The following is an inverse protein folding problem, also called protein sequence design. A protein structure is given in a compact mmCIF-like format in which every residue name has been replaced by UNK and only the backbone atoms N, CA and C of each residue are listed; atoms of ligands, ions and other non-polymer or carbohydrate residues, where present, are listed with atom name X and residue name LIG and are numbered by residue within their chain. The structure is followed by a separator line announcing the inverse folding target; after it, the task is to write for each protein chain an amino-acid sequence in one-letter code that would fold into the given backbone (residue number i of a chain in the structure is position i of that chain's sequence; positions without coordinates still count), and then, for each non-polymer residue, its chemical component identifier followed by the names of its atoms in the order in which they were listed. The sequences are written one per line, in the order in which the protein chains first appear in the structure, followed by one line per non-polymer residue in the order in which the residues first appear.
data_IF_594686647402
#
_entry.id   IF_594686647402
#
_cell.length_a   1.000
_cell.length_b   1.000
_cell.length_c   1.000
_cell.angle_alpha   90.00
_cell.angle_beta   90.00
_cell.angle_gamma   90.00
#
_symmetry.space_group_name_H-M   'P 1'
#
loop_
_entity.id
_entity.type
_entity.pdbx_description
1 polymer ?
#
# COMPACT_ATOMS: atom_id res chain seq x y z
N UNK A 1 16.80 -17.30 15.02
CA UNK A 1 16.87 -15.82 14.26
C UNK A 1 16.10 -14.72 15.36
N UNK A 2 16.92 -13.62 15.99
CA UNK A 2 16.58 -12.39 16.77
C UNK A 2 15.19 -11.48 15.30
N UNK A 3 13.95 -11.52 15.44
CA UNK A 3 13.34 -10.48 14.63
C UNK A 3 13.50 -8.80 15.65
N UNK A 4 14.44 -8.16 15.38
CA UNK A 4 15.02 -7.29 16.48
C UNK A 4 14.86 -6.40 14.94
N UNK A 5 13.48 -5.52 14.21
CA UNK A 5 13.13 -4.70 13.60
C UNK A 5 12.13 -3.16 13.63
N UNK A 6 12.36 -2.16 13.46
CA UNK A 6 11.00 -1.65 13.31
C UNK A 6 9.98 -1.62 12.45
N UNK A 7 9.04 -1.67 12.33
CA UNK A 7 7.51 -2.22 12.00
C UNK A 7 7.50 -0.98 11.13
N UNK A 8 8.12 -1.40 9.67
CA UNK A 8 7.41 -0.14 8.69
C UNK A 8 6.54 -0.54 8.08
N UNK A 9 5.41 0.14 7.96
CA UNK A 9 4.43 0.33 7.06
C UNK A 9 4.85 0.46 5.47
N UNK A 10 4.40 0.08 4.61
CA UNK A 10 4.61 0.09 3.36
C UNK A 10 3.19 -0.06 2.16
N UNK A 11 2.90 0.73 1.26
CA UNK A 11 1.72 0.26 0.70
C UNK A 11 2.15 -0.46 -0.55
N UNK A 12 0.58 -1.18 -0.73
CA UNK A 12 0.77 -1.89 -1.99
C UNK A 12 0.84 -1.29 -3.65
N UNK A 13 1.71 0.40 -3.34
CA UNK A 13 2.40 0.33 -4.71
C UNK A 13 3.26 0.32 -4.48
N UNK A 14 4.28 0.48 -3.34
CA UNK A 14 5.81 0.26 -3.02
C UNK A 14 5.83 -1.31 -3.55
N UNK A 15 5.35 -2.02 -2.39
CA UNK A 15 5.19 -3.33 -2.89
C UNK A 15 5.46 -3.71 -4.65
N UNK A 16 4.10 -3.30 -4.68
CA UNK A 16 4.07 -3.71 -6.58
C UNK A 16 5.47 -3.50 -7.44
N UNK A 17 5.90 -1.80 -7.15
CA UNK A 17 7.18 -1.23 -7.77
C UNK A 17 8.12 -2.05 -7.20
N UNK A 18 8.60 -2.49 -6.03
CA UNK A 18 9.77 -3.55 -5.65
C UNK A 18 9.28 -4.43 -6.22
N UNK A 19 8.32 -5.42 -6.33
CA UNK A 19 8.25 -6.50 -7.24
C UNK A 19 8.37 -6.43 -8.59
N UNK A 20 7.63 -5.12 -9.22
CA UNK A 20 8.18 -5.19 -10.90
C UNK A 20 9.38 -4.99 -11.13
N UNK A 21 10.30 -4.25 -10.63
CA UNK A 21 11.69 -3.76 -10.47
C UNK A 21 12.50 -4.96 -10.06
N UNK A 22 12.09 -6.42 -9.36
CA UNK A 22 13.23 -7.15 -9.09
C UNK A 22 13.65 -8.00 -10.30
N UNK A 23 14.50 -7.90 -10.78
CA UNK A 23 15.15 -8.72 -11.41
C UNK A 23 15.72 -10.32 -11.28
N UNK A 24 15.31 -10.83 -10.37
CA UNK A 24 15.63 -12.04 -9.86
C UNK A 24 17.19 -11.93 -8.93
N UNK A 25 16.76 -12.85 -7.93
CA UNK A 25 18.36 -13.28 -7.13
C UNK A 25 18.78 -14.28 -7.88
N UNK A 26 19.73 -14.99 -8.42
CA UNK A 26 20.59 -16.61 -8.92
C UNK A 26 20.94 -17.30 -7.94
N UNK A 27 20.21 -16.55 -6.55
CA UNK A 27 20.95 -17.49 -5.13
C UNK A 27 19.49 -18.27 -4.68
N UNK A 28 18.09 -17.69 -5.11
CA UNK A 28 16.96 -17.98 -4.90
C UNK A 28 16.68 -18.58 -5.66
N UNK A 29 16.99 -18.61 -6.89
CA UNK A 29 15.73 -19.93 -8.10
C UNK A 29 16.28 -21.80 -7.44
N UNK A 30 16.60 -22.12 -6.47
CA UNK A 30 16.97 -23.65 -6.16
C UNK A 30 15.25 -23.90 -5.01
N UNK A 31 14.48 -23.04 -5.02
CA UNK A 31 13.60 -23.49 -3.85
C UNK A 31 12.15 -23.17 -4.38
N UNK A 32 11.92 -22.77 -5.44
CA UNK A 32 10.39 -22.97 -6.11
C UNK A 32 9.41 -21.73 -5.65
N UNK A 33 9.43 -22.31 -4.11
CA UNK A 33 8.29 -21.16 -3.51
C UNK A 33 8.53 -19.67 -3.63
N UNK A 34 9.40 -19.02 -4.02
CA UNK A 34 9.89 -17.32 -4.05
C UNK A 34 8.60 -17.02 -5.52
N UNK A 35 9.25 -17.97 -6.47
CA UNK A 35 8.59 -17.26 -7.84
C UNK A 35 7.08 -17.43 -7.76
N UNK A 36 6.56 -18.34 -7.33
CA UNK A 36 5.42 -18.57 -7.14
C UNK A 36 4.17 -17.53 -6.06
N UNK A 37 5.09 -17.33 -4.94
CA UNK A 37 4.83 -16.16 -4.28
C UNK A 37 4.59 -14.86 -4.76
N UNK A 38 5.72 -14.72 -5.26
CA UNK A 38 5.88 -13.39 -6.65
C UNK A 38 4.70 -13.46 -7.51
N UNK A 39 4.29 -13.92 -8.00
CA UNK A 39 3.53 -14.28 -9.07
C UNK A 39 2.10 -14.04 -8.38
N UNK A 40 1.86 -14.96 -7.63
CA UNK A 40 0.63 -14.65 -6.52
C UNK A 40 0.21 -13.08 -5.85
N UNK A 41 1.60 -12.70 -5.65
CA UNK A 41 1.38 -11.17 -5.02
C UNK A 41 0.93 -9.97 -6.07
N UNK A 42 2.04 -10.49 -7.32
CA UNK A 42 1.81 -9.26 -8.37
C UNK A 42 0.45 -9.71 -9.11
N UNK A 43 0.18 -10.99 -9.31
CA UNK A 43 -1.72 -10.48 -9.68
C UNK A 43 -2.47 -10.12 -8.34
N UNK A 44 -2.61 -10.36 -7.54
CA UNK A 44 -3.49 -9.44 -6.37
C UNK A 44 -3.22 -8.45 -6.89
N UNK A 45 -2.26 -7.76 -6.91
CA UNK A 45 -1.54 -6.23 -6.61
C UNK A 45 -2.40 -5.69 -8.05
N UNK A 46 -1.98 -6.06 -9.09
CA UNK A 46 -2.67 -6.05 -10.41
C UNK A 46 -4.42 -5.79 -10.58
N UNK A 47 -5.22 -6.75 -9.47
CA UNK A 47 -6.36 -6.33 -9.44
C UNK A 47 -6.93 -4.90 -8.48
N UNK A 48 -5.97 -4.70 -7.92
CA UNK A 48 -6.26 -3.76 -6.89
C UNK A 48 -6.10 -2.31 -7.40
N UNK A 49 -6.94 -0.89 -7.25
CA UNK A 49 -6.63 0.26 -7.82
C UNK A 49 -5.22 0.69 -7.70
N UNK A 50 -4.84 0.44 -6.64
CA UNK A 50 -3.32 1.11 -6.45
C UNK A 50 -2.40 0.93 -7.88
N UNK A 51 -2.76 0.19 -7.98
CA UNK A 51 -1.23 -0.52 -9.60
C UNK A 51 -1.26 0.89 -10.42
N UNK A 52 -2.28 1.40 -10.55
CA UNK A 52 -2.44 2.13 -11.31
C UNK A 52 -2.07 4.04 -11.09
N UNK A 53 -1.66 3.86 -9.38
CA UNK A 53 -1.47 5.21 -8.82
C UNK A 53 0.14 5.35 -9.36
N UNK A 54 0.58 6.61 -9.59
CA UNK A 54 2.15 6.95 -9.42
C UNK A 54 2.14 7.54 -8.38
N UNK A 55 3.36 7.82 -8.06
CA UNK A 55 4.34 8.57 -6.35
C UNK A 55 3.30 10.33 -6.74
N UNK A 56 3.59 10.30 -8.35
CA UNK A 56 2.76 11.84 -8.16
C UNK A 56 1.36 11.80 -7.49
N UNK A 57 0.45 11.13 -8.10
CA UNK A 57 -0.76 10.93 -6.98
C UNK A 57 -1.01 10.98 -5.82
N UNK A 58 -0.18 9.99 -5.26
CA UNK A 58 0.10 9.86 -3.99
C UNK A 58 0.65 10.51 -3.20
N UNK A 59 1.50 11.77 -4.09
CA UNK A 59 2.08 12.92 -2.86
C UNK A 59 1.23 13.91 -3.49
N UNK A 60 0.25 14.08 -4.39
CA UNK A 60 -0.88 15.34 -4.22
C UNK A 60 -1.82 14.97 -3.55
N UNK A 61 -2.55 13.74 -3.61
CA UNK A 61 -3.44 12.92 -2.36
C UNK A 61 -3.43 13.82 -1.21
N UNK A 62 -1.82 12.86 -0.84
CA UNK A 62 -1.58 13.18 0.71
C UNK A 62 -1.45 14.73 1.45
N UNK A 63 -1.26 16.08 0.03
CA UNK A 63 -1.18 17.39 0.45
C UNK A 63 -2.45 17.64 0.45
N UNK A 64 -3.91 17.63 -0.18
CA UNK A 64 -4.97 17.29 -0.61
C UNK A 64 -5.30 17.19 0.94
N UNK A 65 -4.94 16.14 1.19
CA UNK A 65 -5.29 15.22 2.42
C UNK A 65 -5.42 16.00 4.19
N UNK A 66 -4.11 16.47 3.78
CA UNK A 66 -3.56 17.23 4.79
C UNK A 66 -4.22 18.44 4.77
N UNK A 67 -4.30 19.49 3.81
CA UNK A 67 -5.36 20.38 3.93
C UNK A 67 -6.89 20.40 4.00
N UNK A 68 -7.31 19.14 3.98
CA UNK A 68 -8.76 18.82 4.53
C UNK A 68 -8.40 18.37 6.19
N UNK A 69 -7.52 17.86 6.60
CA UNK A 69 -7.51 17.93 7.94
C UNK A 69 -7.37 19.03 8.59
N UNK A 70 -6.87 20.43 8.09
CA UNK A 70 -6.04 21.41 8.69
C UNK A 70 -7.57 22.00 8.40
N UNK A 71 -8.60 22.33 7.19
CA UNK A 71 -9.52 23.04 7.35
C UNK A 71 -10.93 22.54 8.31
N UNK A 72 -11.10 21.35 8.05
CA UNK A 72 -11.71 20.34 8.82
C UNK A 72 -11.89 20.32 10.70
N UNK A 73 -10.44 20.36 11.39
CA UNK A 73 -9.70 19.81 12.31
C UNK A 73 -9.56 18.81 12.13
N UNK A 74 -9.82 17.70 11.44
CA UNK A 74 -9.44 16.21 12.02
C UNK A 74 -8.24 15.93 11.76
N UNK A 75 -7.73 14.37 12.25
CA UNK A 75 -6.72 13.56 12.32
C UNK A 75 -6.49 12.62 11.56
N UNK A 76 -6.00 11.77 10.55
CA UNK A 76 -5.93 10.80 10.12
C UNK A 76 -4.66 10.24 10.50
N UNK A 77 -4.67 9.33 11.15
CA UNK A 77 -3.38 8.13 10.91
C UNK A 77 -2.83 8.14 9.84
N UNK A 78 -1.60 7.70 10.36
CA UNK A 78 -0.16 6.95 9.26
C UNK A 78 -1.14 5.74 8.38
N UNK A 79 -1.77 5.08 9.32
CA UNK A 79 -2.58 3.90 8.87
C UNK A 79 -3.86 4.02 8.15
N UNK A 80 -4.82 4.89 8.77
CA UNK A 80 -5.74 5.52 7.79
C UNK A 80 -5.63 5.98 6.21
N UNK A 81 -4.43 6.98 6.41
CA UNK A 81 -3.86 7.50 5.25
C UNK A 81 -3.28 5.97 3.96
N UNK A 82 -2.57 5.32 4.75
CA UNK A 82 -2.39 3.81 3.62
C UNK A 82 -3.36 3.13 3.24
N UNK A 83 -4.26 2.87 4.02
CA UNK A 83 -5.22 2.43 3.84
C UNK A 83 -6.20 3.25 2.66
N UNK A 84 -5.99 4.35 2.59
CA UNK A 84 -6.96 4.99 1.52
C UNK A 84 -5.94 5.29 0.32
N UNK A 85 -4.57 5.10 0.14
CA UNK A 85 -4.08 4.73 -1.09
C UNK A 85 -4.21 3.35 -1.34
N UNK A 86 -4.40 2.18 -0.53
CA UNK A 86 -4.18 1.06 -1.20
C UNK A 86 -5.81 0.57 -1.56
N UNK A 87 -7.00 0.98 -1.28
CA UNK A 87 -8.22 0.76 -1.72
C UNK A 87 -8.34 1.59 -2.45
N UNK A 88 -8.28 2.48 -2.60
CA UNK A 88 -8.28 4.04 -3.38
C UNK A 88 -10.33 4.37 -3.74
N UNK A 89 -10.75 4.90 -2.06
CA UNK A 89 -12.23 4.84 -1.78
C UNK A 89 -12.82 5.89 -3.07
N UNK A 90 -14.08 4.97 -3.78
CA UNK A 90 -14.58 5.76 -4.54
C UNK A 90 -15.87 6.49 -4.47
N UNK A 91 -16.71 5.49 -3.00
CA UNK A 91 -17.93 5.58 -2.81
C UNK A 91 -17.41 6.18 -1.26
N UNK A 92 -18.34 7.06 -0.70
CA UNK A 92 -17.99 7.78 0.79
C UNK A 92 -18.08 6.13 1.82
N UNK A 93 -19.09 5.61 1.49
CA UNK A 93 -19.24 4.00 2.50
C UNK A 93 -17.86 3.19 2.33
N UNK A 94 -16.37 3.37 1.22
CA UNK A 94 -15.53 2.72 1.50
C UNK A 94 -14.27 3.68 2.57
N UNK A 95 -15.28 5.04 3.32
CA UNK A 95 -14.07 5.75 3.87
C UNK A 95 -14.91 5.00 5.13
N UNK A 96 -16.13 4.89 5.44
CA UNK A 96 -16.35 4.17 6.80
C UNK A 96 -16.30 3.03 6.98
N UNK A 97 -15.92 1.93 6.20
CA UNK A 97 -15.01 1.06 6.37
C UNK A 97 -13.97 0.95 6.64
N UNK A 98 -13.26 1.88 6.98
CA UNK A 98 -11.90 2.14 7.52
C UNK A 98 -11.58 2.48 8.52
N UNK A 99 -12.43 3.22 9.46
CA UNK A 99 -12.53 3.52 10.59
C UNK A 99 -13.03 1.84 11.60
N UNK A 100 -14.00 1.31 10.93
CA UNK A 100 -14.41 0.32 11.51
C UNK A 100 -13.79 -0.94 11.81
N UNK A 101 -12.51 -0.91 11.55
CA UNK A 101 -11.15 -2.46 11.26
C UNK A 101 -10.30 -1.51 12.30
N UNK A 102 -10.49 -0.42 13.34
CA UNK A 102 -9.68 0.00 14.35
C UNK A 102 -10.35 0.46 15.62
N UNK A 103 -11.63 0.01 16.03
CA UNK A 103 -11.91 -0.62 16.85
C UNK A 103 -12.50 -2.15 17.41
#
# INVERSE_FOLDING_TARGET
MEIAKEIKLITNVEVYQALKDWKGDKTLSGSGEFPWTKSAVMRYLEMTPACHLSDEKIQNFLRELESFETRHGVHLTPNEKMQMINIVPVQAVDIHTMNWFLL
#
